data_IF_584029325443
#
_entry.id   IF_584029325443
#
_cell.length_a   1.000
_cell.length_b   1.000
_cell.length_c   1.000
_cell.angle_alpha   90.00
_cell.angle_beta   90.00
_cell.angle_gamma   90.00
#
_symmetry.space_group_name_H-M   'P 1'
#
loop_
_entity.id
_entity.type
_entity.pdbx_description
1 polymer ?
#
# COMPACT_ATOMS: atom_id res chain seq x y z
N UNK A 1 9.71 24.85 -34.54
CA UNK A 1 8.74 23.65 -33.99
C UNK A 1 8.09 24.00 -33.43
N UNK A 2 6.82 24.20 -33.29
CA UNK A 2 5.65 25.47 -32.60
C UNK A 2 5.83 24.39 -31.42
N UNK A 3 5.83 25.57 -29.76
CA UNK A 3 4.93 25.09 -28.44
C UNK A 3 3.59 24.08 -28.85
N UNK A 4 2.95 24.43 -29.33
CA UNK A 4 1.84 23.22 -29.19
C UNK A 4 2.27 22.13 -29.43
N UNK A 5 2.96 21.74 -30.35
CA UNK A 5 3.30 20.51 -31.18
C UNK A 5 3.68 19.40 -29.71
N UNK A 6 4.90 20.33 -29.41
CA UNK A 6 5.65 19.76 -28.13
C UNK A 6 4.54 19.64 -26.94
N UNK A 7 3.91 20.56 -26.61
CA UNK A 7 2.23 20.04 -25.76
C UNK A 7 1.94 18.96 -25.60
N UNK A 8 1.63 18.22 -27.02
CA UNK A 8 0.72 17.33 -27.46
C UNK A 8 1.35 16.13 -27.51
N UNK A 9 2.52 16.24 -27.96
CA UNK A 9 3.70 15.32 -27.72
C UNK A 9 3.59 14.67 -26.35
N UNK A 10 3.90 15.53 -25.71
CA UNK A 10 4.24 15.37 -24.03
C UNK A 10 2.90 14.93 -23.26
N UNK A 11 2.03 15.04 -23.38
CA UNK A 11 0.43 14.36 -23.37
C UNK A 11 0.55 13.13 -23.44
N UNK A 12 0.43 12.66 -24.72
CA UNK A 12 0.39 11.38 -25.25
C UNK A 12 1.63 10.40 -24.71
N UNK A 13 2.35 10.65 -24.83
CA UNK A 13 3.56 10.20 -23.66
C UNK A 13 3.55 10.02 -22.31
N UNK A 14 3.07 10.63 -21.66
CA UNK A 14 2.63 10.46 -20.37
C UNK A 14 1.08 9.40 -20.36
N UNK A 15 0.14 9.78 -21.20
CA UNK A 15 -0.46 8.97 -21.15
C UNK A 15 -0.14 7.42 -21.84
N UNK A 16 0.42 6.83 -22.79
CA UNK A 16 1.22 5.83 -22.87
C UNK A 16 1.87 5.43 -21.95
N UNK A 17 2.53 6.52 -20.97
CA UNK A 17 3.09 5.65 -19.65
C UNK A 17 2.02 5.25 -18.42
N UNK A 18 1.31 6.06 -18.29
CA UNK A 18 0.14 5.55 -17.75
C UNK A 18 -0.75 4.57 -17.92
N UNK A 19 -1.08 4.34 -19.14
CA UNK A 19 -1.80 3.02 -19.80
C UNK A 19 -0.67 2.01 -19.48
N UNK A 20 0.41 1.80 -19.95
CA UNK A 20 1.53 0.75 -19.96
C UNK A 20 1.83 0.52 -19.09
N UNK A 21 1.38 0.98 -17.47
CA UNK A 21 1.87 0.78 -16.30
C UNK A 21 0.55 0.14 -15.39
N UNK A 22 -1.13 0.77 -15.58
CA UNK A 22 -1.70 0.25 -15.44
C UNK A 22 -2.10 -1.68 -16.37
N UNK A 23 -1.68 -1.52 -17.36
CA UNK A 23 -1.99 -2.90 -18.59
C UNK A 23 -0.74 -3.97 -17.31
N UNK A 24 0.07 -3.44 -16.48
CA UNK A 24 1.20 -4.57 -15.96
C UNK A 24 1.20 -4.68 -14.70
N UNK A 25 0.03 -3.93 -14.24
CA UNK A 25 -0.20 -3.99 -12.66
C UNK A 25 -1.60 -3.26 -12.48
N UNK A 26 -2.14 -3.97 -11.00
CA UNK A 26 -3.39 -3.31 -10.54
C UNK A 26 -3.29 -2.33 -9.96
N UNK A 27 -4.81 -1.55 -9.60
CA UNK A 27 -5.02 -0.36 -9.32
C UNK A 27 -3.69 -0.20 -8.04
N UNK A 28 -3.27 0.83 -8.02
CA UNK A 28 -2.56 1.86 -6.55
C UNK A 28 -1.52 0.94 -6.88
N UNK A 29 -0.69 -0.46 -7.64
CA UNK A 29 0.31 -1.12 -7.32
C UNK A 29 1.84 -0.12 -8.26
N UNK A 30 2.78 -0.13 -7.48
CA UNK A 30 3.91 0.23 -8.19
C UNK A 30 4.81 -0.75 -8.76
N UNK A 31 5.29 -0.72 -10.18
CA UNK A 31 5.83 -1.34 -11.00
C UNK A 31 7.44 -1.16 -10.36
N UNK A 32 8.09 -1.61 -10.30
CA UNK A 32 9.44 -1.26 -9.87
C UNK A 32 10.16 -3.12 -10.09
N UNK A 33 11.67 -2.67 -10.00
CA UNK A 33 12.65 -4.09 -9.88
C UNK A 33 13.29 -3.91 -8.50
N UNK A 34 13.09 -2.52 -7.68
CA UNK A 34 13.79 -2.45 -6.28
C UNK A 34 12.63 -3.48 -5.48
N UNK A 35 13.49 -4.35 -4.51
CA UNK A 35 12.41 -5.53 -4.16
C UNK A 35 12.14 -5.05 -2.96
N UNK A 36 11.10 -4.19 -3.20
CA UNK A 36 10.13 -4.21 -1.46
C UNK A 36 9.14 -4.91 -1.66
N UNK A 37 8.44 -5.10 -0.36
CA UNK A 37 7.67 -6.13 -0.38
C UNK A 37 6.07 -5.09 0.03
N UNK A 38 5.45 -6.28 -0.61
CA UNK A 38 3.84 -5.58 -0.24
C UNK A 38 3.54 -5.19 1.55
N UNK A 39 2.42 -3.99 1.87
CA UNK A 39 1.87 -4.03 2.53
C UNK A 39 0.43 -4.55 2.93
N UNK A 40 0.13 -5.16 3.86
CA UNK A 40 -0.94 -5.60 4.09
C UNK A 40 -1.87 -5.07 4.88
N UNK A 41 -3.58 -5.38 4.94
CA UNK A 41 -4.27 -4.55 5.81
C UNK A 41 -4.23 -4.84 7.14
N UNK A 42 -3.71 -5.94 7.92
CA UNK A 42 -3.35 -6.89 8.40
C UNK A 42 -2.60 -6.45 9.04
N UNK A 43 -1.09 -6.03 8.25
CA UNK A 43 0.27 -5.64 8.76
C UNK A 43 1.03 -4.99 8.37
N UNK A 44 1.73 -4.32 8.78
CA UNK A 44 2.72 -3.27 7.19
C UNK A 44 4.25 -3.69 7.73
N UNK A 45 4.65 -4.14 6.98
CA UNK A 45 6.28 -5.03 6.98
C UNK A 45 7.22 -3.97 6.26
N UNK A 46 8.62 -3.67 7.26
CA UNK A 46 9.24 -2.69 6.63
C UNK A 46 10.46 -3.76 7.00
N UNK A 47 11.29 -3.20 5.18
CA UNK A 47 12.41 -3.81 5.09
C UNK A 47 13.82 -2.51 5.28
N UNK A 48 14.89 -3.71 5.72
CA UNK A 48 15.94 -2.68 5.49
C UNK A 48 15.94 -2.57 3.77
N UNK A 49 16.64 -1.34 2.97
CA UNK A 49 16.15 -1.03 1.65
C UNK A 49 17.13 -2.05 0.77
N UNK A 50 16.33 -2.52 -0.06
CA UNK A 50 16.64 -3.52 -0.98
C UNK A 50 18.59 -3.48 -1.90
N UNK A 51 18.96 -3.99 -1.04
CA UNK A 51 20.52 -3.66 -1.61
C UNK A 51 20.29 -4.33 -3.08
N UNK A 52 19.87 -4.98 -3.56
CA UNK A 52 19.64 -5.80 -4.69
C UNK A 52 18.69 -5.22 -5.43
N UNK A 53 18.72 -5.24 -7.09
CA UNK A 53 17.91 -4.57 -7.59
C UNK A 53 17.76 -6.42 -8.51
N UNK A 54 16.09 -6.88 -8.15
CA UNK A 54 15.47 -8.26 -8.95
C UNK A 54 14.98 -8.00 -10.65
N UNK A 55 13.94 -8.88 -10.44
CA UNK A 55 12.89 -8.54 -11.55
C UNK A 55 12.05 -8.02 -11.17
N UNK A 56 11.19 -7.14 -12.33
CA UNK A 56 9.92 -6.70 -12.48
C UNK A 56 9.15 -6.76 -11.99
N UNK A 57 8.82 -6.36 -10.87
CA UNK A 57 7.42 -6.70 -10.53
C UNK A 57 6.40 -5.42 -9.78
N UNK A 58 5.01 -5.56 -9.55
CA UNK A 58 4.24 -4.97 -8.88
C UNK A 58 4.44 -5.34 -7.59
N UNK A 59 4.44 -3.88 -6.49
CA UNK A 59 4.09 -3.54 -5.13
C UNK A 59 3.00 -3.09 -4.91
N UNK A 60 2.29 -3.35 -3.80
CA UNK A 60 1.29 -2.62 -3.37
C UNK A 60 2.27 -1.94 -1.90
N UNK A 61 2.42 -0.75 -2.35
CA UNK A 61 3.43 -0.14 -0.86
C UNK A 61 2.82 1.63 -0.53
N UNK A 62 3.37 1.75 0.70
CA UNK A 62 2.78 2.93 1.18
C UNK A 62 2.38 4.75 0.34
N UNK A 63 1.42 4.85 -0.18
CA UNK A 63 0.09 4.73 1.19
C UNK A 63 -0.79 3.89 1.27
N UNK A 64 -0.33 2.83 0.39
CA UNK A 64 -1.39 1.78 -0.27
C UNK A 64 -0.84 0.51 1.04
N UNK A 65 -2.51 -0.17 0.68
CA UNK A 65 -1.74 -1.53 1.51
C UNK A 65 -2.88 -3.05 0.86
N UNK A 66 -2.58 -3.83 0.85
CA UNK A 66 -2.97 -4.89 -0.08
C UNK A 66 -4.48 -5.75 0.84
N UNK A 67 -5.77 -5.61 0.79
CA UNK A 67 -6.76 -6.36 0.91
C UNK A 67 -6.93 -7.69 1.36
N UNK A 68 -7.37 -7.99 2.00
CA UNK A 68 -8.00 -9.89 1.90
C UNK A 68 -8.27 -10.53 0.68
N UNK A 69 -8.76 -9.71 -0.72
CA UNK A 69 -9.07 -10.51 -1.86
C UNK A 69 -7.76 -9.21 -2.66
N UNK A 70 -6.80 -9.27 -1.75
CA UNK A 70 -5.36 -9.13 -2.50
C UNK A 70 -5.40 -7.85 -3.74
N UNK A 71 -5.80 -6.94 -3.73
CA UNK A 71 -6.65 -5.72 -4.22
C UNK A 71 -5.39 -4.58 -3.41
N UNK A 72 -4.75 -3.49 -3.66
CA UNK A 72 -3.96 -3.03 -2.92
C UNK A 72 -4.95 -1.41 -3.08
N UNK A 73 -5.16 -0.74 -1.76
CA UNK A 73 -6.63 0.26 -1.47
C UNK A 73 -5.84 0.36 -0.35
N UNK A 74 -6.41 2.33 -0.39
CA UNK A 74 -5.94 2.95 0.74
C UNK A 74 -6.12 2.56 1.98
N UNK A 75 -5.21 3.34 2.95
CA UNK A 75 -4.73 2.36 4.03
C UNK A 75 -6.16 2.93 5.38
N UNK A 76 -7.21 4.18 4.35
CA UNK A 76 -8.52 5.02 5.16
C UNK A 76 -9.42 3.31 4.70
N UNK A 77 -9.74 2.74 3.28
CA UNK A 77 -10.15 1.54 2.83
C UNK A 77 -9.56 0.22 4.00
N UNK A 78 -8.61 -0.24 3.94
CA UNK A 78 -7.92 -1.16 4.49
C UNK A 78 -8.72 -1.10 6.47
N UNK A 79 -8.83 0.33 6.95
CA UNK A 79 -9.36 0.64 8.22
C UNK A 79 -10.58 0.26 8.36
N UNK A 80 -11.56 0.80 7.72
CA UNK A 80 -12.86 0.39 7.41
C UNK A 80 -12.74 -1.10 7.30
N UNK A 81 -12.29 -1.91 6.47
CA UNK A 81 -12.36 -3.25 6.72
C UNK A 81 -12.26 -3.81 7.67
N UNK A 82 -11.02 -3.46 7.97
CA UNK A 82 -11.01 -3.85 9.70
C UNK A 82 -12.04 -3.84 10.83
N UNK A 83 -12.24 -2.34 10.43
CA UNK A 83 -13.32 -2.18 11.16
C UNK A 83 -14.80 -3.28 11.16
N UNK A 84 -15.15 -3.72 9.78
CA UNK A 84 -16.09 -4.65 9.64
C UNK A 84 -16.39 -5.78 10.52
N UNK A 85 -17.62 -5.23 11.06
CA UNK A 85 -18.28 -5.82 12.04
C UNK A 85 -17.87 -5.89 13.41
N UNK A 86 -17.05 -5.23 13.95
CA UNK A 86 -16.84 -4.67 15.21
C UNK A 86 -17.90 -3.66 15.71
N UNK A 87 -18.55 -4.18 16.93
CA UNK A 87 -19.57 -3.36 17.30
C UNK A 87 -18.75 -2.60 18.25
N UNK A 88 -19.23 -1.32 18.92
CA UNK A 88 -18.41 -0.30 19.72
C UNK A 88 -19.76 0.24 20.84
N UNK A 89 -19.00 0.08 22.50
CA UNK A 89 -20.18 0.60 22.87
C UNK A 89 -20.92 2.25 22.33
N UNK A 90 -21.57 2.74 23.11
CA UNK A 90 -22.13 4.36 22.92
C UNK A 90 -20.91 4.76 23.26
N UNK A 91 -20.44 6.17 22.63
CA UNK A 91 -19.15 7.36 22.56
C UNK A 91 -18.24 6.59 22.12
N UNK A 92 -18.29 5.27 22.01
CA UNK A 92 -16.71 4.04 21.42
C UNK A 92 -16.81 4.67 19.58
N UNK A 93 -15.63 4.63 19.22
CA UNK A 93 -16.11 4.45 17.83
C UNK A 93 -14.53 3.63 17.31
N UNK A 94 -14.84 2.76 16.16
CA UNK A 94 -13.64 1.52 15.70
C UNK A 94 -12.67 2.75 15.39
N UNK A 95 -11.17 2.05 15.37
CA UNK A 95 -10.05 2.87 15.55
C UNK A 95 -9.20 1.75 15.07
N UNK A 96 -7.72 1.89 13.98
CA UNK A 96 -6.75 0.65 13.55
C UNK A 96 -5.77 1.11 14.60
N UNK A 97 -5.35 0.44 15.13
CA UNK A 97 -3.86 1.07 15.74
C UNK A 97 -2.54 0.03 15.35
N UNK A 98 -2.06 0.69 15.45
CA UNK A 98 -0.29 -0.30 14.95
C UNK A 98 0.10 -0.61 16.12
N UNK A 99 0.48 -2.34 15.94
CA UNK A 99 1.23 -2.94 17.42
C UNK A 99 2.27 -3.72 16.96
N UNK A 100 3.87 -3.40 17.28
CA UNK A 100 4.60 -4.09 16.99
C UNK A 100 4.76 -5.59 16.46
N UNK A 101 5.16 -6.35 16.25
CA UNK A 101 4.96 -7.65 15.79
C UNK A 101 6.35 -8.22 16.42
N UNK A 102 6.89 -8.66 17.48
CA UNK A 102 8.24 -9.66 18.11
C UNK A 102 8.46 -10.71 17.30
N UNK A 103 8.25 -11.15 15.57
CA UNK A 103 8.85 -11.68 15.17
C UNK A 103 9.15 -11.55 13.50
N UNK A 104 10.15 -11.61 13.92
CA UNK A 104 11.18 -11.43 12.42
C UNK A 104 12.10 -12.58 12.26
N UNK A 105 12.06 -13.85 11.76
CA UNK A 105 13.43 -14.70 11.19
C UNK A 105 14.42 -14.20 10.08
N UNK A 106 14.04 -13.41 9.35
CA UNK A 106 14.14 -12.45 8.11
C UNK A 106 15.64 -11.81 8.44
N UNK A 107 16.32 -11.90 8.19
CA UNK A 107 17.34 -10.51 8.75
C UNK A 107 17.26 -9.14 8.06
N UNK A 108 16.29 -9.51 6.53
CA UNK A 108 16.46 -8.16 5.76
C UNK A 108 15.35 -7.34 6.69
N UNK A 109 14.01 -7.95 7.42
CA UNK A 109 13.06 -7.42 7.89
C UNK A 109 13.35 -6.35 8.84
N UNK A 110 13.48 -5.32 9.37
CA UNK A 110 13.30 -4.32 10.03
C UNK A 110 12.12 -4.14 11.53
N UNK A 111 10.84 -4.58 10.71
CA UNK A 111 9.91 -4.45 11.68
C UNK A 111 8.72 -5.08 11.49
N UNK A 112 7.82 -5.47 11.72
CA UNK A 112 6.17 -5.79 11.20
C UNK A 112 5.42 -5.18 11.99
N UNK A 113 4.53 -3.94 11.96
CA UNK A 113 3.36 -3.56 12.62
C UNK A 113 2.22 -4.01 12.01
N UNK A 114 1.56 -4.83 13.18
CA UNK A 114 0.34 -5.50 13.12
C UNK A 114 -0.83 -4.44 13.20
N UNK A 115 -1.62 -4.07 12.38
CA UNK A 115 -2.76 -3.19 12.48
C UNK A 115 -4.15 -4.15 13.15
N UNK A 116 -4.26 -3.75 14.56
CA UNK A 116 -5.33 -3.81 15.19
C UNK A 116 -6.50 -3.59 15.19
N UNK A 117 -8.07 -3.60 14.95
CA UNK A 117 -8.66 -2.74 15.12
C UNK A 117 -9.52 -2.88 16.39
N UNK A 118 -9.75 -1.87 16.73
CA UNK A 118 -10.48 -1.92 18.32
C UNK A 118 -11.42 -0.78 18.61
N UNK A 119 -12.26 -0.52 19.92
CA UNK A 119 -12.99 1.03 20.14
C UNK A 119 -12.13 1.47 21.06
N UNK A 120 -12.26 3.03 20.41
CA UNK A 120 -11.34 4.23 21.36
C UNK A 120 -12.67 5.29 21.34
N UNK A 121 -12.19 5.44 23.07
CA UNK A 121 -13.15 6.40 23.17
C UNK A 121 -12.95 7.89 22.65
N UNK A 122 -14.00 8.40 22.24
CA UNK A 122 -14.14 9.87 21.82
C UNK A 122 -13.98 10.79 22.52
N UNK A 123 -12.69 11.17 22.66
CA UNK A 123 -12.38 12.27 23.78
C UNK A 123 -13.05 13.85 23.31
#
# INVERSE_FOLDING_TARGET
>A
MNSSLRSIFVLFALCAVVVYSQLKCGKNELLTRRQYRDQYCNATIFYAPPRTIGDEKCVCFRPYARDRDGNCVTYNECAQQLCEGISCPLGDFCSVVKTPRNETVDPEIISILDHVAGCTLQL
#
